data_IF_659488983567
#
_entry.id   IF_659488983567
#
_cell.length_a   1.000
_cell.length_b   1.000
_cell.length_c   1.000
_cell.angle_alpha   90.00
_cell.angle_beta   90.00
_cell.angle_gamma   90.00
#
_symmetry.space_group_name_H-M   'P 1'
#
loop_
_entity.id
_entity.type
_entity.pdbx_description
1 polymer ?
#
# COMPACT_ATOMS: atom_id res chain seq x y z
N UNK A 1 14.51 13.98 11.48
CA UNK A 1 15.18 13.17 11.57
C UNK A 1 14.95 12.22 10.47
N UNK A 2 13.64 12.07 9.57
CA UNK A 2 13.07 10.83 9.32
C UNK A 2 13.42 11.32 7.73
N UNK A 3 13.40 12.58 7.60
CA UNK A 3 14.28 12.83 5.71
C UNK A 3 15.73 13.32 5.38
N UNK A 4 16.44 12.83 6.65
CA UNK A 4 17.87 13.15 6.46
C UNK A 4 18.40 11.64 6.12
N UNK A 5 17.64 10.30 6.53
CA UNK A 5 18.03 9.54 6.49
C UNK A 5 17.52 8.51 5.33
N UNK A 6 16.72 8.89 4.38
CA UNK A 6 16.21 8.70 2.93
C UNK A 6 17.20 9.36 2.05
N UNK A 7 17.57 11.04 2.49
CA UNK A 7 18.73 11.29 1.93
C UNK A 7 20.13 11.38 1.85
N UNK A 8 20.50 10.34 2.50
CA UNK A 8 21.48 9.82 2.83
C UNK A 8 22.00 8.29 2.32
N UNK A 9 20.80 7.53 2.34
CA UNK A 9 20.57 6.11 1.42
C UNK A 9 20.60 6.18 0.01
N UNK A 10 19.98 7.41 -0.52
CA UNK A 10 19.88 8.00 -1.93
C UNK A 10 21.29 8.77 -2.27
N UNK A 11 21.71 9.76 -1.48
CA UNK A 11 22.85 9.99 -1.64
C UNK A 11 24.00 9.53 -1.96
N UNK A 12 23.97 8.29 -0.87
CA UNK A 12 25.29 7.25 -0.77
C UNK A 12 25.10 6.34 -2.46
N UNK A 13 24.49 6.23 -2.71
CA UNK A 13 24.09 5.18 -3.98
C UNK A 13 23.89 6.05 -5.35
N UNK A 14 23.57 7.66 -5.10
CA UNK A 14 23.77 8.32 -6.54
C UNK A 14 25.40 8.53 -6.06
N UNK A 15 25.97 9.02 -5.19
CA UNK A 15 27.96 9.22 -5.40
C UNK A 15 28.14 7.89 -5.59
N UNK A 16 27.86 6.78 -5.47
CA UNK A 16 28.55 5.49 -5.96
C UNK A 16 27.82 5.33 -7.38
N UNK A 17 26.93 6.01 -8.44
CA UNK A 17 26.39 5.79 -9.73
C UNK A 17 27.05 7.03 -10.31
N UNK A 18 27.45 7.83 -9.87
CA UNK A 18 27.72 9.35 -10.49
C UNK A 18 29.10 9.53 -10.74
N UNK A 19 30.28 8.65 -9.75
CA UNK A 19 31.70 8.71 -9.94
C UNK A 19 32.30 7.20 -11.24
N UNK A 20 31.07 6.59 -11.27
CA UNK A 20 31.36 5.38 -12.34
C UNK A 20 30.67 6.00 -13.92
N UNK A 21 30.16 7.15 -14.15
CA UNK A 21 29.71 7.51 -15.05
C UNK A 21 30.23 9.16 -15.22
N UNK A 22 31.25 9.96 -15.25
CA UNK A 22 31.54 10.50 -15.36
C UNK A 22 33.01 10.91 -16.50
N UNK A 23 32.27 10.81 -17.61
CA UNK A 23 32.52 11.43 -18.84
C UNK A 23 31.79 11.02 -19.99
N UNK A 24 31.55 12.15 -20.62
CA UNK A 24 30.76 12.67 -22.01
C UNK A 24 31.73 12.74 -23.22
N UNK A 25 31.51 11.44 -23.82
CA UNK A 25 32.41 11.45 -24.73
C UNK A 25 31.63 12.00 -25.87
N UNK A 26 31.31 12.56 -26.61
CA UNK A 26 30.77 12.93 -28.78
C UNK A 26 31.03 11.54 -29.30
N UNK A 27 30.09 10.92 -29.59
CA UNK A 27 29.80 9.76 -30.37
C UNK A 27 30.32 10.31 -31.50
N UNK A 28 31.23 9.63 -32.01
CA UNK A 28 31.84 9.59 -33.66
C UNK A 28 31.20 8.17 -34.04
N UNK A 29 30.44 7.87 -35.20
CA UNK A 29 29.97 6.55 -35.39
C UNK A 29 30.79 6.05 -36.34
N UNK A 30 31.74 5.04 -35.54
CA UNK A 30 32.32 4.28 -36.07
C UNK A 30 31.56 3.10 -36.04
N UNK A 31 31.52 2.73 -37.65
CA UNK A 31 30.75 1.30 -37.74
C UNK A 31 30.83 0.06 -36.71
N UNK A 32 30.34 -0.27 -35.68
CA UNK A 32 30.93 -1.35 -34.79
C UNK A 32 31.25 -2.65 -35.44
N UNK A 33 32.26 -3.32 -35.26
CA UNK A 33 32.87 -4.34 -36.49
C UNK A 33 32.36 -5.53 -35.08
N UNK A 34 31.20 -6.13 -35.32
CA UNK A 34 30.62 -7.72 -34.86
C UNK A 34 31.87 -8.54 -34.69
N UNK A 35 32.05 -9.12 -33.42
CA UNK A 35 32.98 -10.72 -33.61
C UNK A 35 31.99 -11.79 -32.97
N UNK A 36 32.39 -12.47 -33.63
CA UNK A 36 31.61 -14.04 -33.20
C UNK A 36 31.85 -13.89 -31.67
N UNK A 37 33.02 -13.96 -31.16
CA UNK A 37 33.20 -14.71 -29.82
C UNK A 37 34.21 -13.37 -29.03
N UNK A 38 33.94 -12.97 -27.64
CA UNK A 38 35.01 -12.98 -26.98
C UNK A 38 35.24 -13.93 -25.87
N UNK A 39 36.02 -13.55 -25.48
CA UNK A 39 36.98 -14.60 -23.89
C UNK A 39 38.06 -13.42 -23.64
N UNK A 40 37.44 -13.39 -22.15
CA UNK A 40 38.24 -12.55 -21.42
C UNK A 40 38.50 -13.05 -19.88
N UNK A 41 40.05 -12.69 -19.06
CA UNK A 41 40.06 -13.18 -18.03
C UNK A 41 39.52 -12.09 -17.24
N UNK A 42 39.47 -10.79 -17.51
CA UNK A 42 39.07 -8.99 -16.60
C UNK A 42 39.36 -8.42 -17.45
N UNK A 43 38.17 -7.04 -17.33
CA UNK A 43 38.56 -6.03 -18.80
C UNK A 43 39.65 -5.90 -19.35
N UNK A 44 39.73 -6.05 -20.73
CA UNK A 44 40.98 -5.32 -21.48
C UNK A 44 41.77 -6.50 -21.57
N UNK A 45 41.71 -8.02 -20.46
CA UNK A 45 42.76 -8.66 -20.90
C UNK A 45 42.09 -10.23 -21.43
N UNK A 46 42.09 -10.05 -22.76
CA UNK A 46 41.32 -11.38 -23.37
C UNK A 46 41.62 -11.38 -24.79
N UNK A 47 40.43 -11.86 -25.64
CA UNK A 47 40.96 -12.29 -27.16
C UNK A 47 40.66 -10.47 -28.15
N UNK A 48 39.77 -9.67 -27.11
CA UNK A 48 40.03 -8.61 -27.66
C UNK A 48 41.15 -7.20 -27.62
N UNK A 49 41.54 -7.56 -26.68
CA UNK A 49 42.93 -6.96 -25.63
C UNK A 49 42.13 -5.38 -25.85
N UNK A 50 42.84 -4.39 -26.00
CA UNK A 50 42.68 -2.92 -25.78
C UNK A 50 41.27 -2.38 -26.42
N UNK A 51 41.04 -3.11 -27.25
CA UNK A 51 39.87 -2.42 -28.00
C UNK A 51 38.25 -3.54 -27.40
N UNK A 52 38.53 -3.96 -26.50
CA UNK A 52 37.32 -4.38 -26.21
C UNK A 52 35.91 -3.59 -25.48
N UNK A 53 36.58 -2.39 -24.88
CA UNK A 53 35.36 -1.49 -24.91
C UNK A 53 34.79 -1.05 -26.50
N UNK A 54 35.26 -0.88 -27.68
CA UNK A 54 35.17 -0.40 -28.69
C UNK A 54 34.83 -1.40 -29.69
N UNK A 55 34.81 -2.55 -28.98
CA UNK A 55 34.31 -4.28 -29.70
C UNK A 55 32.93 -4.01 -29.53
N UNK A 56 31.75 -4.83 -30.46
CA UNK A 56 31.01 -5.54 -30.31
C UNK A 56 30.68 -6.78 -30.60
N UNK A 57 30.01 -7.88 -29.84
CA UNK A 57 30.46 -9.58 -29.61
C UNK A 57 29.47 -9.89 -29.57
N UNK A 58 28.79 -10.99 -30.79
CA UNK A 58 27.52 -12.21 -30.32
C UNK A 58 27.59 -12.34 -28.94
N UNK A 59 28.77 -12.89 -28.88
CA UNK A 59 28.93 -14.10 -27.62
C UNK A 59 29.92 -13.28 -26.52
N UNK A 60 29.86 -13.04 -25.79
CA UNK A 60 31.09 -13.05 -24.61
C UNK A 60 31.23 -14.13 -23.14
N UNK A 61 31.94 -14.37 -23.14
CA UNK A 61 32.37 -15.17 -22.20
C UNK A 61 33.91 -14.95 -21.14
N UNK A 62 33.49 -14.48 -19.81
CA UNK A 62 34.29 -13.57 -19.31
C UNK A 62 34.49 -14.65 -17.74
N UNK A 63 35.66 -15.08 -17.18
CA UNK A 63 36.24 -16.34 -16.67
C UNK A 63 35.73 -15.03 -14.95
N UNK A 64 37.04 -13.52 -14.97
CA UNK A 64 36.34 -13.12 -13.47
C UNK A 64 35.44 -11.72 -14.07
N UNK A 65 35.88 -11.04 -15.50
CA UNK A 65 34.79 -10.25 -16.01
C UNK A 65 35.38 -9.50 -17.34
N UNK A 66 34.19 -9.10 -18.04
CA UNK A 66 34.51 -8.30 -19.51
C UNK A 66 34.47 -7.13 -19.53
N UNK A 67 34.31 -6.01 -20.69
CA UNK A 67 34.22 -4.83 -20.91
C UNK A 67 33.95 -5.25 -22.79
N UNK A 68 32.82 -4.59 -23.22
CA UNK A 68 32.25 -4.83 -24.54
C UNK A 68 31.14 -3.70 -24.83
N UNK A 69 31.29 -3.20 -26.57
CA UNK A 69 30.60 -2.03 -26.67
C UNK A 69 29.52 -2.70 -26.80
N UNK A 70 28.84 -3.50 -27.80
CA UNK A 70 27.49 -4.17 -27.35
C UNK A 70 27.60 -5.75 -27.38
N UNK A 71 26.45 -6.66 -26.84
CA UNK A 71 26.67 -7.73 -27.07
C UNK A 71 25.04 -8.16 -27.43
N UNK A 72 25.30 -8.89 -28.75
CA UNK A 72 24.20 -9.44 -29.93
C UNK A 72 23.16 -10.62 -29.43
N UNK A 73 23.98 -11.74 -28.09
CA UNK A 73 23.13 -12.45 -28.03
C UNK A 73 23.40 -12.86 -26.71
N UNK A 74 24.60 -13.41 -25.83
CA UNK A 74 25.31 -13.66 -24.71
C UNK A 74 26.47 -13.31 -24.01
N UNK A 75 26.64 -12.87 -23.12
CA UNK A 75 26.99 -12.24 -22.21
C UNK A 75 27.36 -13.52 -20.90
N UNK A 76 28.11 -13.85 -20.34
CA UNK A 76 28.54 -14.36 -19.29
C UNK A 76 29.96 -14.13 -18.49
N UNK A 77 29.72 -13.72 -16.56
CA UNK A 77 30.78 -13.78 -16.18
C UNK A 77 30.49 -14.12 -14.91
N UNK A 78 31.86 -14.98 -14.59
CA UNK A 78 32.07 -15.42 -13.08
C UNK A 78 31.43 -13.91 -12.35
N UNK A 79 32.33 -12.76 -12.02
CA UNK A 79 32.14 -11.72 -11.06
C UNK A 79 31.15 -10.57 -11.57
N UNK A 80 31.43 -9.83 -13.11
CA UNK A 80 31.14 -8.30 -13.78
C UNK A 80 30.98 -8.23 -15.09
N UNK A 81 29.85 -7.73 -15.54
CA UNK A 81 29.91 -7.72 -17.37
C UNK A 81 29.65 -6.17 -17.01
N UNK A 82 30.21 -5.17 -18.08
CA UNK A 82 30.05 -3.89 -18.40
C UNK A 82 30.03 -3.84 -19.93
N UNK A 83 29.39 -3.45 -20.54
CA UNK A 83 28.55 -3.44 -21.53
C UNK A 83 28.46 -1.39 -21.48
N UNK A 84 29.02 -0.84 -22.94
CA UNK A 84 28.94 0.51 -22.81
C UNK A 84 27.79 1.15 -23.78
N UNK A 85 27.00 0.19 -24.48
CA UNK A 85 25.99 0.19 -25.26
C UNK A 85 25.06 -0.92 -24.66
N UNK A 86 24.36 -1.74 -25.84
CA UNK A 86 23.17 -2.74 -25.98
C UNK A 86 23.75 -3.85 -25.37
N UNK A 87 22.61 -4.45 -25.02
CA UNK A 87 22.54 -5.72 -24.47
C UNK A 87 21.07 -6.21 -25.73
N UNK A 88 21.71 -7.07 -26.28
CA UNK A 88 20.50 -8.32 -26.95
C UNK A 88 20.41 -9.47 -26.73
N UNK A 89 19.45 -9.93 -25.75
CA UNK A 89 19.63 -11.31 -25.39
C UNK A 89 19.51 -11.66 -24.10
N UNK A 90 20.68 -12.45 -24.06
CA UNK A 90 21.34 -13.05 -22.57
C UNK A 90 22.31 -12.35 -22.02
N UNK A 91 22.07 -11.95 -20.28
CA UNK A 91 23.29 -11.35 -19.50
C UNK A 91 23.35 -11.85 -18.32
N UNK A 92 24.51 -12.74 -17.89
CA UNK A 92 24.69 -12.96 -16.70
C UNK A 92 25.56 -13.12 -15.41
N UNK A 93 25.75 -12.51 -14.66
CA UNK A 93 27.10 -12.87 -13.88
C UNK A 93 26.76 -13.00 -12.41
N UNK A 94 28.17 -13.34 -11.75
CA UNK A 94 27.83 -13.75 -10.43
C UNK A 94 27.55 -12.57 -9.36
N UNK A 95 27.91 -11.26 -10.12
CA UNK A 95 28.00 -9.93 -9.17
C UNK A 95 26.95 -9.29 -9.86
N UNK A 96 27.47 -8.56 -10.61
CA UNK A 96 26.51 -7.33 -11.31
C UNK A 96 26.89 -7.14 -12.86
N UNK A 97 26.20 -6.50 -13.41
CA UNK A 97 25.47 -6.59 -15.28
C UNK A 97 25.39 -4.90 -14.98
N UNK A 98 26.56 -4.00 -15.47
CA UNK A 98 27.06 -2.85 -15.73
C UNK A 98 26.49 -2.50 -17.41
N UNK A 99 25.33 -2.29 -17.92
CA UNK A 99 25.02 -1.80 -19.54
C UNK A 99 24.49 -0.52 -19.21
N UNK A 100 24.87 0.62 -19.70
CA UNK A 100 25.03 1.50 -20.23
C UNK A 100 23.63 1.99 -20.84
N UNK A 101 23.64 1.29 -21.76
CA UNK A 101 22.23 1.80 -23.06
C UNK A 101 20.87 0.35 -22.64
N UNK A 102 20.30 0.33 -23.93
CA UNK A 102 19.50 -0.51 -23.94
C UNK A 102 19.77 -2.09 -23.67
N UNK A 103 18.83 -2.84 -22.69
CA UNK A 103 18.41 -4.07 -22.28
C UNK A 103 17.42 -4.53 -22.75
N UNK A 104 17.71 -5.63 -24.19
CA UNK A 104 16.20 -6.34 -24.89
C UNK A 104 16.94 -7.86 -24.98
N UNK A 105 15.98 -8.21 -23.68
CA UNK A 105 15.98 -9.75 -23.31
C UNK A 105 15.85 -10.11 -21.63
N UNK A 106 17.12 -11.00 -21.44
CA UNK A 106 17.45 -11.16 -20.24
C UNK A 106 18.39 -11.16 -19.07
N UNK A 107 18.28 -10.51 -18.14
CA UNK A 107 19.65 -9.86 -17.46
C UNK A 107 19.30 -10.18 -15.88
N UNK A 108 20.08 -11.44 -15.62
CA UNK A 108 20.28 -11.58 -14.15
C UNK A 108 22.10 -11.76 -13.42
N UNK A 109 22.20 -11.56 -11.91
CA UNK A 109 23.07 -11.15 -11.35
C UNK A 109 23.02 -11.21 -10.15
N UNK A 110 23.74 -12.13 -9.17
CA UNK A 110 23.94 -12.11 -7.75
C UNK A 110 23.44 -10.98 -7.15
N UNK A 111 24.17 -9.53 -7.46
CA UNK A 111 23.59 -8.61 -6.31
C UNK A 111 23.12 -7.17 -7.44
N UNK A 112 23.39 -7.22 -8.84
CA UNK A 112 22.95 -5.72 -9.35
C UNK A 112 22.55 -6.10 -10.57
N UNK A 113 21.99 -5.54 -11.42
CA UNK A 113 21.54 -5.44 -12.77
C UNK A 113 21.33 -3.07 -12.67
N UNK A 114 21.84 -3.18 -13.87
CA UNK A 114 22.26 -1.93 -14.44
C UNK A 114 21.81 -1.33 -16.07
N UNK A 115 20.68 -0.97 -16.10
CA UNK A 115 20.51 -0.82 -17.97
C UNK A 115 19.99 1.18 -17.87
N UNK A 116 20.00 1.29 -18.78
CA UNK A 116 18.97 2.73 -19.20
C UNK A 116 17.71 2.96 -19.45
N UNK A 117 17.17 1.37 -20.15
CA UNK A 117 16.28 1.42 -20.97
C UNK A 117 16.29 -0.76 -20.58
N UNK A 118 15.13 -0.85 -20.55
CA UNK A 118 14.95 -2.35 -20.88
C UNK A 118 13.71 -2.91 -21.11
N UNK A 119 13.91 -3.74 -22.28
CA UNK A 119 12.50 -4.69 -22.88
C UNK A 119 12.90 -6.07 -22.82
N UNK A 120 11.96 -6.80 -21.06
CA UNK A 120 12.52 -8.24 -20.72
C UNK A 120 12.00 -7.94 -19.38
N UNK A 121 13.31 -8.88 -19.14
CA UNK A 121 13.12 -9.40 -17.42
C UNK A 121 14.86 -9.01 -17.20
N UNK A 122 14.59 -8.75 -15.62
CA UNK A 122 15.84 -8.40 -14.24
C UNK A 122 15.27 -8.99 -13.36
N UNK A 123 16.51 -9.96 -12.69
CA UNK A 123 16.71 -10.96 -11.94
C UNK A 123 17.63 -10.26 -10.94
N UNK A 124 17.76 -9.99 -10.03
CA UNK A 124 18.94 -9.56 -8.95
C UNK A 124 18.47 -10.24 -7.55
N UNK A 125 19.51 -10.44 -6.53
CA UNK A 125 19.49 -10.45 -5.68
C UNK A 125 19.15 -9.64 -4.71
N UNK A 126 20.08 -8.42 -5.32
CA UNK A 126 19.38 -7.18 -4.55
C UNK A 126 18.99 -6.09 -5.37
N UNK A 127 19.58 -5.44 -6.10
CA UNK A 127 18.85 -4.72 -6.86
C UNK A 127 18.90 -4.63 -8.38
N UNK A 128 17.85 -4.11 -8.78
CA UNK A 128 17.90 -3.71 -10.56
C UNK A 128 17.71 -2.01 -10.32
N UNK A 129 18.19 -1.11 -11.60
CA UNK A 129 18.39 0.18 -11.73
C UNK A 129 18.06 -0.03 -13.05
N UNK A 130 16.99 0.83 -13.15
CA UNK A 130 17.00 1.32 -14.74
C UNK A 130 17.15 2.88 -14.90
N UNK A 131 17.66 3.49 -15.39
CA UNK A 131 17.97 5.44 -15.50
C UNK A 131 16.70 5.32 -16.44
N UNK A 132 15.92 4.83 -17.12
CA UNK A 132 14.52 5.35 -18.10
C UNK A 132 13.64 4.42 -18.04
N UNK A 133 13.20 3.80 -19.00
CA UNK A 133 11.84 3.56 -19.28
C UNK A 133 12.32 1.84 -19.03
N UNK A 134 11.28 1.00 -18.32
CA UNK A 134 11.29 -0.87 -18.13
C UNK A 134 10.34 -1.14 -18.49
N UNK A 135 10.39 -1.90 -20.06
CA UNK A 135 9.11 -2.33 -20.67
C UNK A 135 9.44 -3.61 -19.89
N UNK A 136 8.48 -4.94 -19.02
CA UNK A 136 8.39 -6.12 -18.64
C UNK A 136 8.69 -5.96 -17.21
N UNK A 137 9.82 -6.65 -16.81
CA UNK A 137 9.70 -7.15 -15.33
C UNK A 137 11.28 -7.15 -14.93
N UNK A 138 10.74 -6.21 -13.24
CA UNK A 138 12.03 -6.21 -12.08
C UNK A 138 11.64 -7.02 -11.28
N UNK A 139 12.37 -7.72 -10.83
CA UNK A 139 12.80 -8.56 -9.52
C UNK A 139 13.73 -8.42 -8.37
N UNK A 140 13.63 -8.05 -7.38
CA UNK A 140 15.15 -7.99 -6.71
C UNK A 140 14.86 -8.27 -5.17
N UNK A 141 16.13 -8.88 -4.61
CA UNK A 141 15.63 -9.43 -3.29
C UNK A 141 14.91 -8.08 -2.47
N UNK A 142 15.97 -6.80 -2.74
CA UNK A 142 15.78 -5.82 -1.84
C UNK A 142 14.96 -4.75 -2.83
N UNK A 143 15.71 -4.41 -4.02
CA UNK A 143 15.09 -2.73 -4.78
C UNK A 143 15.02 -2.75 -6.35
N UNK A 144 13.89 -2.50 -6.39
CA UNK A 144 14.05 -2.39 -8.07
C UNK A 144 13.40 -0.36 -8.15
N UNK A 145 14.45 -0.25 -9.03
CA UNK A 145 14.02 1.01 -9.01
C UNK A 145 14.38 1.62 -10.74
N UNK A 146 12.95 2.78 -11.10
CA UNK A 146 12.92 2.74 -12.67
C UNK A 146 12.50 4.46 -12.76
N UNK A 147 12.67 4.92 -13.85
CA UNK A 147 12.03 6.23 -14.05
C UNK A 147 10.76 6.08 -14.26
N UNK A 148 10.19 5.00 -15.56
CA UNK A 148 8.78 4.59 -15.90
C UNK A 148 9.00 3.02 -15.64
N UNK A 149 8.13 2.45 -15.55
CA UNK A 149 7.67 0.77 -15.26
C UNK A 149 6.32 0.48 -16.32
N UNK A 150 6.58 -0.01 -17.42
CA UNK A 150 5.22 -0.59 -17.82
C UNK A 150 5.09 -2.18 -17.99
N UNK A 151 4.77 -2.84 -16.96
CA UNK A 151 5.11 -4.15 -16.30
C UNK A 151 5.09 -4.43 -14.98
N UNK A 152 6.01 -5.16 -14.39
CA UNK A 152 6.11 -5.77 -12.81
C UNK A 152 7.36 -5.32 -12.21
N UNK A 153 7.13 -4.68 -11.10
CA UNK A 153 8.17 -4.48 -10.10
C UNK A 153 8.05 -5.41 -8.89
N UNK A 154 8.88 -6.21 -8.62
CA UNK A 154 9.10 -7.19 -7.14
C UNK A 154 10.21 -7.23 -6.17
N UNK A 155 9.65 -6.40 -5.15
CA UNK A 155 11.39 -6.67 -4.10
C UNK A 155 10.90 -7.22 -3.23
N UNK A 156 11.87 -7.13 -2.25
CA UNK A 156 11.65 -7.67 -0.91
C UNK A 156 10.98 -6.48 -0.11
N UNK A 157 12.02 -4.94 -0.03
CA UNK A 157 11.78 -3.77 0.55
C UNK A 157 11.12 -2.87 -0.26
N UNK A 158 11.85 -2.87 -1.18
CA UNK A 158 11.34 -1.03 -2.38
C UNK A 158 11.02 -0.96 -3.81
N UNK A 159 9.77 -0.18 -3.72
CA UNK A 159 9.86 -0.27 -5.58
C UNK A 159 10.15 1.20 -5.77
N UNK A 160 10.98 1.57 -6.32
CA UNK A 160 10.27 3.08 -7.20
C UNK A 160 10.43 3.25 -8.34
N UNK A 161 9.19 4.25 -8.81
CA UNK A 161 8.78 4.62 -10.39
C UNK A 161 8.09 6.09 -10.41
N UNK A 162 8.86 6.47 -11.04
CA UNK A 162 7.77 8.33 -11.38
C UNK A 162 6.40 7.76 -12.21
N UNK A 163 6.93 6.97 -13.10
CA UNK A 163 5.52 6.54 -13.52
C UNK A 163 5.53 4.99 -13.70
N UNK A 164 4.07 4.43 -13.09
CA UNK A 164 3.84 2.67 -12.86
C UNK A 164 2.77 2.51 -13.57
N UNK A 165 2.91 1.36 -14.60
CA UNK A 165 1.65 1.12 -15.63
C UNK A 165 1.59 0.05 -15.59
N UNK A 166 1.34 -0.82 -14.40
CA UNK A 166 1.56 -2.01 -13.97
C UNK A 166 0.87 -2.65 -12.48
N UNK A 167 2.49 -3.40 -12.28
CA UNK A 167 2.33 -3.97 -10.83
C UNK A 167 3.24 -3.54 -10.19
N UNK A 168 3.20 -2.68 -8.90
CA UNK A 168 4.47 -2.83 -7.62
C UNK A 168 4.00 -3.39 -6.77
N UNK A 169 5.10 -4.57 -6.28
CA UNK A 169 4.40 -5.40 -5.17
C UNK A 169 5.93 -5.49 -3.88
N UNK A 170 5.48 -5.15 -2.83
CA UNK A 170 7.01 -5.09 -2.29
C UNK A 170 6.35 -5.42 -0.68
N UNK A 171 7.62 -5.78 -0.11
CA UNK A 171 7.62 -6.62 1.61
C UNK A 171 7.56 -5.17 2.09
N UNK A 172 7.46 -4.23 1.74
CA UNK A 172 7.79 -2.96 2.77
C UNK A 172 7.02 -1.39 2.20
N UNK A 173 7.65 -1.03 0.54
CA UNK A 173 7.36 0.03 0.55
C UNK A 173 7.31 0.22 -0.99
N UNK A 174 6.26 0.76 -1.77
CA UNK A 174 5.84 1.55 -2.86
C UNK A 174 5.48 2.86 -3.50
N UNK A 175 6.64 3.05 -3.46
CA UNK A 175 6.84 4.57 -4.40
C UNK A 175 6.21 4.98 -5.89
N UNK A 176 5.27 5.94 -6.20
CA UNK A 176 5.59 6.61 -7.38
C UNK A 176 4.59 8.16 -7.74
N UNK A 177 5.06 8.82 -8.11
CA UNK A 177 4.46 9.61 -8.80
C UNK A 177 2.99 9.38 -9.40
N UNK A 178 3.04 8.43 -10.40
CA UNK A 178 1.55 8.27 -10.96
C UNK A 178 1.89 7.10 -11.16
N UNK A 179 0.87 6.44 -10.14
CA UNK A 179 0.59 4.85 -10.30
C UNK A 179 -1.08 4.59 -10.87
N UNK A 180 -1.44 4.04 -11.82
CA UNK A 180 -2.02 3.40 -12.73
C UNK A 180 -2.49 2.29 -13.34
N UNK A 181 -1.89 1.41 -11.90
CA UNK A 181 -2.06 -0.33 -12.19
C UNK A 181 -2.27 -0.29 -10.47
N UNK A 182 -1.70 -1.57 -10.27
CA UNK A 182 -1.87 -2.03 -8.63
C UNK A 182 -0.08 -1.79 -7.47
N UNK A 183 -0.47 -1.17 -6.83
CA UNK A 183 0.79 -1.01 -5.60
C UNK A 183 0.32 -2.17 -4.20
N UNK A 184 1.25 -3.01 -4.37
CA UNK A 184 1.05 -3.76 -2.58
C UNK A 184 2.05 -4.07 -1.92
N UNK A 185 1.81 -3.36 -1.06
CA UNK A 185 2.73 -3.37 0.38
C UNK A 185 2.64 -3.98 1.45
N UNK A 186 3.45 -4.70 2.77
CA UNK A 186 3.04 -5.08 3.80
C UNK A 186 2.60 -3.51 4.67
N UNK A 187 3.37 -3.07 4.48
CA UNK A 187 3.40 -1.87 5.36
C UNK A 187 2.91 -0.05 4.50
N UNK A 188 3.26 0.06 3.59
CA UNK A 188 3.65 1.32 2.71
C UNK A 188 3.32 1.34 1.52
N UNK A 189 1.87 2.09 0.65
CA UNK A 189 2.03 2.87 -0.63
C UNK A 189 1.64 3.79 -0.77
N UNK A 190 2.98 4.90 -1.32
CA UNK A 190 2.48 6.72 -1.54
C UNK A 190 2.77 6.74 -3.39
N UNK A 191 1.77 7.34 -3.49
CA UNK A 191 1.87 7.88 -4.77
C UNK A 191 1.28 9.56 -5.00
N UNK A 192 2.14 10.22 -6.17
CA UNK A 192 1.37 11.40 -5.65
C UNK A 192 -0.24 11.12 -6.46
N UNK A 193 -0.49 10.28 -7.45
CA UNK A 193 -1.79 9.97 -8.31
C UNK A 193 -2.32 8.57 -8.11
N UNK A 194 -2.84 8.36 -7.64
CA UNK A 194 -3.45 6.26 -8.14
C UNK A 194 -4.58 6.87 -8.92
N UNK A 195 -4.78 5.88 -10.06
CA UNK A 195 -6.09 5.47 -10.79
C UNK A 195 -6.20 4.11 -10.82
N UNK A 196 -5.46 3.60 -10.29
CA UNK A 196 -5.49 1.59 -10.26
C UNK A 196 -5.86 1.54 -8.53
N UNK A 197 -5.10 0.69 -8.29
CA UNK A 197 -5.80 -0.06 -6.46
C UNK A 197 -4.23 0.09 -5.57
N UNK A 198 -4.37 0.31 -4.95
CA UNK A 198 -3.35 0.54 -3.38
C UNK A 198 -3.60 -0.18 -2.46
N UNK A 199 -3.09 -1.74 -2.05
CA UNK A 199 -3.26 -2.27 -1.08
C UNK A 199 -1.79 -2.23 0.16
N UNK A 200 -2.21 -1.70 0.94
CA UNK A 200 -1.10 -1.85 2.47
C UNK A 200 -1.47 -2.79 3.60
N UNK A 201 -0.92 -3.39 3.85
CA UNK A 201 -1.22 -3.66 5.69
C UNK A 201 -1.33 -2.31 6.69
N UNK A 202 -0.50 -1.10 6.63
CA UNK A 202 -0.89 -0.36 7.57
C UNK A 202 -1.30 0.70 6.80
N UNK A 203 -0.76 1.42 5.63
CA UNK A 203 -0.78 2.89 4.89
C UNK A 203 -1.14 2.95 3.63
N UNK A 204 -1.72 3.56 2.85
CA UNK A 204 -1.88 4.08 1.75
C UNK A 204 -1.90 5.76 1.59
N UNK A 205 -1.42 6.20 0.93
CA UNK A 205 -1.08 7.68 0.98
C UNK A 205 -0.98 8.24 -0.35
N UNK A 206 -1.90 9.22 -1.02
CA UNK A 206 -2.37 9.99 -2.32
C UNK A 206 -2.28 11.32 -1.94
N UNK A 207 -1.79 12.12 -2.97
CA UNK A 207 -2.44 13.32 -2.97
C UNK A 207 -3.60 13.33 -4.02
N UNK A 208 -3.67 12.59 -4.88
CA UNK A 208 -5.00 12.48 -5.63
C UNK A 208 -5.06 10.88 -5.80
N UNK A 209 -6.62 10.37 -5.41
CA UNK A 209 -6.88 9.21 -5.42
C UNK A 209 -8.08 8.65 -6.03
N UNK A 210 -8.23 8.52 -7.34
CA UNK A 210 -8.85 8.28 -8.34
C UNK A 210 -9.40 6.47 -8.30
N UNK A 211 -8.40 6.05 -8.15
CA UNK A 211 -8.91 4.55 -7.85
C UNK A 211 -9.33 4.04 -6.04
N UNK A 212 -9.02 2.63 -5.82
CA UNK A 212 -9.09 2.27 -4.84
C UNK A 212 -8.27 2.22 -3.66
N UNK A 213 -8.40 2.48 -2.36
CA UNK A 213 -7.29 2.33 -1.14
C UNK A 213 -7.91 1.33 -0.69
N UNK A 214 -6.98 0.45 -0.16
CA UNK A 214 -7.58 -0.50 1.06
C UNK A 214 -6.50 -0.42 1.78
N UNK A 215 -6.60 -0.12 3.06
CA UNK A 215 -5.52 -0.21 4.47
C UNK A 215 -5.93 0.23 5.62
N UNK A 216 -5.20 -0.24 6.77
CA UNK A 216 -5.66 0.61 8.15
C UNK A 216 -5.69 1.50 8.43
N UNK A 217 -5.16 2.46 7.27
CA UNK A 217 -5.04 4.37 7.36
C UNK A 217 -5.21 4.56 6.03
N UNK A 218 -5.70 5.34 5.16
CA UNK A 218 -5.97 5.59 3.78
C UNK A 218 -5.48 7.04 4.39
N UNK A 219 -4.97 7.92 2.97
CA UNK A 219 -4.55 9.18 3.22
C UNK A 219 -4.57 9.65 1.85
N UNK A 220 -5.52 10.92 1.65
CA UNK A 220 -5.26 11.87 0.29
C UNK A 220 -6.05 13.37 0.23
N UNK A 221 -5.40 14.28 -0.16
CA UNK A 221 -5.66 15.57 -0.73
C UNK A 221 -7.01 15.45 -0.68
N UNK A 222 -7.16 14.40 -2.09
CA UNK A 222 -8.58 14.67 -2.78
C UNK A 222 -8.46 12.86 -3.25
N UNK A 223 -10.46 12.35 -2.73
CA UNK A 223 -10.22 11.27 -3.42
C UNK A 223 -11.95 10.84 -4.25
N UNK A 224 -11.46 10.68 -5.63
CA UNK A 224 -12.78 10.21 -6.35
C UNK A 224 -13.45 9.18 -6.29
N UNK A 225 -12.10 8.12 -5.61
CA UNK A 225 -12.94 6.70 -6.10
C UNK A 225 -13.12 6.46 -4.76
N UNK A 226 -12.28 5.44 -3.98
CA UNK A 226 -13.11 4.75 -2.65
C UNK A 226 -11.59 4.14 -1.92
N UNK A 227 -12.26 4.68 -0.65
CA UNK A 227 -11.11 4.57 0.48
C UNK A 227 -11.94 3.23 1.50
N UNK A 228 -11.30 2.42 1.65
CA UNK A 228 -11.47 1.16 2.68
C UNK A 228 -10.76 1.22 3.80
N UNK A 229 -10.93 1.46 5.02
CA UNK A 229 -9.98 1.10 6.07
C UNK A 229 -10.58 1.77 6.91
N UNK A 230 -9.83 1.29 8.69
CA UNK A 230 -10.11 1.90 10.02
C UNK A 230 -10.30 3.24 9.83
N UNK A 231 -9.75 4.53 9.38
CA UNK A 231 -9.30 5.34 9.21
C UNK A 231 -9.03 5.80 7.75
N UNK A 232 -10.21 6.77 7.14
CA UNK A 232 -10.04 7.45 5.49
C UNK A 232 -9.54 9.16 5.47
N UNK A 233 -8.05 9.64 6.21
CA UNK A 233 -7.91 10.77 5.95
C UNK A 233 -8.03 11.30 4.42
N UNK A 234 -8.97 12.05 4.50
CA UNK A 234 -9.26 12.92 3.20
C UNK A 234 -9.92 14.12 3.03
N UNK A 235 -8.67 15.30 3.10
CA UNK A 235 -8.68 16.76 3.55
C UNK A 235 -9.93 17.37 2.71
N UNK A 236 -10.63 16.94 1.44
CA UNK A 236 -11.50 16.91 0.55
C UNK A 236 -12.63 16.49 1.00
N UNK A 237 -12.61 16.16 2.20
CA UNK A 237 -14.18 14.39 2.64
C UNK A 237 -14.73 14.66 3.66
N UNK A 238 -15.29 14.02 4.03
CA UNK A 238 -16.18 14.14 4.72
C UNK A 238 -15.74 13.81 6.41
N UNK A 239 -15.50 14.83 7.41
CA UNK A 239 -15.51 14.53 8.81
C UNK A 239 -15.87 14.90 9.81
N UNK A 240 -16.14 14.29 11.01
CA UNK A 240 -17.33 14.36 11.54
C UNK A 240 -16.98 13.52 12.90
N UNK A 241 -16.94 14.68 14.10
CA UNK A 241 -16.98 14.15 14.94
C UNK A 241 -18.46 14.05 15.89
N UNK A 242 -19.21 12.95 16.71
CA UNK A 242 -20.27 12.69 17.04
C UNK A 242 -20.33 12.25 18.29
N UNK A 243 -21.22 13.06 19.54
CA UNK A 243 -21.72 12.77 20.57
C UNK A 243 -23.03 12.18 20.34
N UNK A 244 -23.10 11.11 20.86
CA UNK A 244 -24.59 10.43 20.65
C UNK A 244 -24.85 10.14 22.01
N UNK A 245 -26.16 9.59 22.19
CA UNK A 245 -27.08 8.45 23.84
C UNK A 245 -27.59 7.72 22.25
N UNK A 246 -27.58 6.23 22.97
CA UNK A 246 -28.74 5.36 23.17
C UNK A 246 -29.28 4.89 23.69
N UNK A 247 -30.19 3.47 23.58
CA UNK A 247 -30.32 2.77 25.02
C UNK A 247 -29.67 1.66 25.42
N UNK A 248 -28.22 1.45 25.03
CA UNK A 248 -27.35 0.70 25.44
C UNK A 248 -26.18 1.74 26.38
N UNK A 249 -25.61 2.79 25.59
CA UNK A 249 -24.49 4.18 25.98
C UNK A 249 -25.39 4.86 25.86
N UNK A 250 -25.30 5.72 27.21
CA UNK A 250 -26.13 7.09 27.10
C UNK A 250 -25.22 8.24 26.86
N UNK A 251 -23.65 7.97 26.85
CA UNK A 251 -22.71 8.52 25.90
C UNK A 251 -21.76 7.73 25.46
N UNK A 252 -21.78 8.06 23.67
CA UNK A 252 -21.21 7.33 23.03
C UNK A 252 -20.27 8.70 21.87
N UNK A 253 -19.21 8.15 21.44
CA UNK A 253 -18.43 9.35 20.92
C UNK A 253 -17.88 8.62 19.67
N UNK A 254 -18.16 9.02 18.97
CA UNK A 254 -17.66 8.53 17.43
C UNK A 254 -16.91 9.60 16.49
N UNK A 255 -15.55 9.24 15.74
CA UNK A 255 -15.33 9.82 14.62
C UNK A 255 -15.77 9.28 13.19
N UNK A 256 -16.28 9.98 12.32
CA UNK A 256 -16.44 9.51 11.04
C UNK A 256 -15.57 10.07 9.99
N UNK A 257 -14.85 9.31 9.27
CA UNK A 257 -13.91 9.63 8.06
C UNK A 257 -13.83 9.06 6.86
N UNK A 258 -13.61 9.45 5.96
CA UNK A 258 -13.90 9.17 4.21
C UNK A 258 -14.66 10.01 3.32
N UNK A 259 -15.16 9.39 2.62
CA UNK A 259 -16.41 10.11 1.62
C UNK A 259 -17.95 10.19 2.11
N UNK A 260 -18.83 10.95 2.05
CA UNK A 260 -20.24 10.77 2.26
C UNK A 260 -20.69 9.16 1.67
N UNK A 261 -20.20 8.88 0.63
CA UNK A 261 -20.98 8.10 -0.15
C UNK A 261 -20.48 6.75 0.66
N UNK A 262 -19.27 6.61 1.18
CA UNK A 262 -18.58 5.75 1.70
C UNK A 262 -17.36 6.08 2.86
N UNK A 263 -18.12 6.01 4.48
CA UNK A 263 -17.08 6.30 5.45
C UNK A 263 -16.70 5.40 6.47
N UNK A 264 -15.79 5.17 7.09
CA UNK A 264 -15.35 4.77 8.31
C UNK A 264 -15.86 5.14 9.77
N UNK A 265 -16.09 4.21 10.33
CA UNK A 265 -16.55 5.13 11.51
C UNK A 265 -16.00 4.24 12.88
N UNK A 266 -15.32 4.75 13.76
CA UNK A 266 -14.88 4.68 15.08
C UNK A 266 -15.54 5.14 16.40
N UNK A 267 -15.63 4.10 16.89
CA UNK A 267 -16.63 4.49 18.26
C UNK A 267 -16.72 4.16 19.55
N UNK A 268 -16.59 4.87 20.70
CA UNK A 268 -16.33 4.43 21.96
C UNK A 268 -17.59 4.86 22.50
N UNK A 269 -18.26 3.92 23.18
CA UNK A 269 -19.50 4.17 24.46
C UNK A 269 -18.87 4.03 26.10
N UNK A 270 -19.62 4.47 26.81
CA UNK A 270 -19.37 4.51 28.46
C UNK A 270 -21.06 4.68 28.74
N UNK A 271 -21.05 3.89 29.82
CA UNK A 271 -21.97 3.58 30.61
C UNK A 271 -21.71 3.77 32.07
N UNK A 272 -21.47 4.65 33.58
CA UNK A 272 -20.89 4.99 34.27
C UNK A 272 -21.44 4.06 35.40
N UNK A 273 -22.89 4.19 35.52
CA UNK A 273 -23.55 4.12 36.61
C UNK A 273 -24.11 2.28 36.46
N UNK A 274 -23.50 1.47 35.63
CA UNK A 274 -24.22 0.62 35.70
C UNK A 274 -24.02 -0.89 36.20
N UNK A 275 -25.24 -1.07 37.26
CA UNK A 275 -25.11 -1.77 38.34
C UNK A 275 -23.45 -1.87 39.07
N UNK A 276 -23.12 -0.56 39.57
CA UNK A 276 -22.08 -0.07 40.57
C UNK A 276 -20.85 -0.47 39.65
N UNK A 277 -20.95 -0.36 37.98
CA UNK A 277 -19.94 -0.77 37.38
C UNK A 277 -20.09 0.17 36.32
N UNK A 278 -18.21 0.44 35.75
CA UNK A 278 -18.36 0.73 34.41
C UNK A 278 -19.04 -0.14 33.18
N UNK A 279 -19.96 0.16 31.95
CA UNK A 279 -20.17 -0.74 31.02
C UNK A 279 -19.19 0.44 29.66
N UNK A 280 -18.33 -0.08 29.32
CA UNK A 280 -17.82 0.44 27.60
C UNK A 280 -18.12 0.13 26.45
N UNK A 281 -17.21 0.44 25.26
CA UNK A 281 -17.46 -0.58 24.33
C UNK A 281 -16.68 0.60 23.17
N UNK A 282 -16.35 -0.52 22.61
CA UNK A 282 -15.46 0.42 21.20
C UNK A 282 -15.64 -0.25 20.38
N UNK A 283 -15.75 -0.01 18.80
CA UNK A 283 -16.59 -0.11 17.93
C UNK A 283 -15.95 0.38 16.79
N UNK A 284 -16.40 -0.12 15.75
CA UNK A 284 -15.41 0.12 14.19
C UNK A 284 -17.05 -0.28 13.20
N UNK A 285 -17.18 0.68 12.27
CA UNK A 285 -18.55 0.86 11.55
C UNK A 285 -18.19 1.43 9.90
N UNK A 286 -19.03 1.17 9.29
CA UNK A 286 -19.16 1.59 7.72
C UNK A 286 -20.12 2.62 7.49
N UNK A 287 -20.37 3.31 6.84
CA UNK A 287 -21.45 3.97 6.56
C UNK A 287 -21.42 4.96 5.58
N UNK A 288 -22.82 5.12 4.84
CA UNK A 288 -22.91 6.10 3.87
C UNK A 288 -24.30 7.29 4.31
N UNK A 289 -24.14 8.06 3.80
CA UNK A 289 -24.86 9.33 3.33
C UNK A 289 -24.90 10.00 2.31
N UNK A 290 -26.44 10.01 2.09
CA UNK A 290 -27.38 10.75 1.10
C UNK A 290 -27.59 11.74 1.10
N UNK A 291 -27.99 12.97 0.32
CA UNK A 291 -28.31 14.29 0.87
C UNK A 291 -29.48 14.12 -0.04
N UNK A 292 -30.63 14.31 0.98
CA UNK A 292 -32.12 14.57 0.70
C UNK A 292 -32.27 15.63 0.14
N UNK A 293 -31.70 16.99 0.87
CA UNK A 293 -31.63 18.56 0.57
C UNK A 293 -30.38 19.17 0.96
N UNK A 294 -30.27 20.09 0.62
CA UNK A 294 -29.02 20.71 0.99
C UNK A 294 -28.26 20.85 2.61
N UNK A 295 -29.75 20.98 3.80
CA UNK A 295 -29.58 20.73 4.75
C UNK A 295 -29.92 19.18 6.05
N UNK A 296 -29.93 18.62 4.57
CA UNK A 296 -30.53 17.28 5.13
C UNK A 296 -29.72 16.05 4.71
N UNK A 297 -29.17 14.86 5.37
CA UNK A 297 -28.85 13.75 4.73
C UNK A 297 -29.43 12.62 5.38
N UNK A 298 -29.26 11.72 4.50
CA UNK A 298 -30.32 10.16 4.73
C UNK A 298 -28.88 9.01 5.57
N UNK A 299 -28.66 8.59 6.42
CA UNK A 299 -27.36 8.08 6.69
C UNK A 299 -28.02 6.52 7.18
N UNK A 300 -27.45 5.90 6.23
CA UNK A 300 -27.04 3.84 6.47
C UNK A 300 -25.34 3.84 7.54
N UNK A 301 -25.48 3.34 8.36
CA UNK A 301 -24.66 2.82 8.94
C UNK A 301 -24.68 1.43 9.47
N UNK A 302 -23.65 0.38 9.09
CA UNK A 302 -23.31 -0.55 9.43
C UNK A 302 -21.75 -0.87 10.78
N UNK A 303 -22.31 -1.05 11.88
CA UNK A 303 -21.06 -1.08 12.65
C UNK A 303 -21.22 -2.65 13.83
N UNK A 304 -19.60 -2.54 14.15
CA UNK A 304 -19.56 -3.92 15.07
C UNK A 304 -19.05 -3.14 16.45
N UNK A 305 -19.34 -3.46 17.39
CA UNK A 305 -18.52 -3.20 19.09
C UNK A 305 -18.60 -4.27 19.57
N UNK A 306 -17.46 -4.18 20.60
CA UNK A 306 -17.08 -4.94 21.47
C UNK A 306 -17.28 -4.78 23.04
N UNK A 307 -18.39 -5.17 23.47
CA UNK A 307 -18.74 -4.71 24.83
C UNK A 307 -17.76 -4.86 25.99
N UNK A 308 -17.24 -3.97 27.26
CA UNK A 308 -16.93 -4.66 28.66
C UNK A 308 -17.29 -4.13 29.65
N UNK A 309 -17.11 -5.09 30.32
CA UNK A 309 -17.95 -4.55 31.58
C UNK A 309 -17.13 -4.93 33.08
N UNK A 310 -16.96 -3.78 33.44
CA UNK A 310 -15.22 -4.26 34.44
C UNK A 310 -14.10 -4.17 34.68
N UNK A 311 -13.87 -4.00 32.82
CA UNK A 311 -12.68 -4.33 32.45
C UNK A 311 -12.27 -5.72 32.34
N UNK A 312 -13.09 -6.73 32.18
CA UNK A 312 -13.48 -8.08 31.75
C UNK A 312 -12.68 -7.98 30.28
N UNK A 313 -11.80 -8.03 29.65
CA UNK A 313 -11.53 -7.81 28.18
C UNK A 313 -11.74 -9.34 27.84
N UNK A 314 -11.91 -10.68 28.40
CA UNK A 314 -12.02 -11.83 28.03
C UNK A 314 -13.62 -12.42 28.13
N UNK A 315 -14.36 -11.77 28.12
CA UNK A 315 -15.53 -12.12 27.80
C UNK A 315 -16.36 -11.37 26.13
N UNK A 316 -16.18 -12.47 25.60
CA UNK A 316 -16.77 -12.22 23.98
C UNK A 316 -18.07 -11.56 24.11
N UNK A 317 -18.39 -10.46 24.11
CA UNK A 317 -19.19 -9.73 24.05
C UNK A 317 -19.81 -8.96 22.71
N UNK A 318 -20.33 -8.94 21.83
CA UNK A 318 -20.23 -8.60 20.38
C UNK A 318 -21.90 -8.11 20.32
N UNK A 319 -22.04 -6.52 19.87
CA UNK A 319 -22.58 -5.89 19.06
C UNK A 319 -22.07 -5.68 18.02
N UNK A 320 -23.74 -6.36 17.12
CA UNK A 320 -23.56 -5.57 15.39
C UNK A 320 -25.26 -4.82 15.20
N UNK A 321 -25.05 -3.25 14.85
CA UNK A 321 -25.80 -2.72 14.72
C UNK A 321 -25.95 -2.20 13.51
N UNK A 322 -26.88 -1.93 12.87
CA UNK A 322 -27.50 -1.41 11.84
C UNK A 322 -28.64 -0.11 12.20
N UNK A 323 -27.65 0.96 11.43
CA UNK A 323 -28.63 2.27 11.53
C UNK A 323 -29.22 2.84 10.19
N UNK A 324 -30.51 3.05 10.20
CA UNK A 324 -31.04 4.33 9.94
C UNK A 324 -31.44 5.58 10.27
N UNK A 325 -31.05 6.74 9.54
CA UNK A 325 -31.67 7.71 10.36
C UNK A 325 -31.33 9.41 9.40
N UNK A 326 -31.80 10.38 10.25
CA UNK A 326 -31.78 11.66 9.58
C UNK A 326 -30.71 12.26 9.98
N UNK A 327 -29.84 13.42 8.96
CA UNK A 327 -28.83 14.27 9.71
C UNK A 327 -29.22 15.67 9.21
N UNK A 328 -29.89 16.46 10.06
CA UNK A 328 -30.41 17.89 9.72
C UNK A 328 -28.97 18.91 10.37
N UNK A 329 -28.59 19.57 9.11
CA UNK A 329 -27.29 20.82 9.78
C UNK A 329 -28.57 22.16 10.37
N UNK A 330 -27.85 22.34 11.44
CA UNK A 330 -28.66 23.32 11.82
C UNK A 330 -27.87 24.82 11.74
N UNK A 331 -26.57 24.96 11.54
CA UNK A 331 -26.11 25.79 10.85
C UNK A 331 -24.31 25.34 11.04
N UNK A 332 -23.30 25.68 10.19
CA UNK A 332 -22.15 26.21 9.97
C UNK A 332 -21.40 24.81 10.82
N UNK A 333 -21.27 23.85 10.53
CA UNK A 333 -20.44 22.88 10.96
C UNK A 333 -20.70 22.15 12.32
N UNK A 334 -21.96 22.60 12.54
CA UNK A 334 -22.88 21.54 13.40
C UNK A 334 -24.32 21.14 12.57
N UNK A 335 -24.75 20.23 12.94
CA UNK A 335 -26.20 18.92 12.84
C UNK A 335 -26.52 18.13 14.31
N UNK A 336 -27.50 17.96 13.67
CA UNK A 336 -28.46 16.67 14.95
C UNK A 336 -28.74 15.65 13.80
N UNK A 337 -28.57 14.47 14.88
CA UNK A 337 -28.88 13.28 13.95
C UNK A 337 -29.87 12.54 14.57
N UNK A 338 -30.85 11.69 14.06
CA UNK A 338 -32.09 11.04 14.85
C UNK A 338 -32.02 10.01 13.87
N UNK A 339 -32.45 8.63 14.63
CA UNK A 339 -32.33 7.11 13.76
C UNK A 339 -32.90 6.49 14.58
N UNK A 340 -33.72 5.17 13.68
CA UNK A 340 -33.67 3.64 14.53
C UNK A 340 -32.42 2.88 14.10
N UNK A 341 -32.09 1.88 15.08
CA UNK A 341 -31.51 0.86 14.93
C UNK A 341 -32.01 -0.63 15.25
N UNK A 342 -31.47 -1.47 13.93
CA UNK A 342 -31.42 -3.02 14.81
C UNK A 342 -30.46 -3.26 15.05
N UNK A 343 -30.35 -3.64 16.17
CA UNK A 343 -29.46 -4.42 17.43
C UNK A 343 -29.30 -5.57 17.26
N UNK A 344 -28.14 -6.63 17.25
CA UNK A 344 -28.14 -7.91 17.71
C UNK A 344 -26.70 -8.29 18.53
N UNK A 345 -27.07 -8.68 19.44
CA UNK A 345 -26.08 -8.60 20.79
C UNK A 345 -25.91 -10.52 21.03
N UNK A 346 -24.70 -11.09 20.59
CA UNK A 346 -23.78 -11.81 20.56
C UNK A 346 -22.99 -11.84 21.94
N UNK A 347 -23.35 -12.48 23.48
CA UNK A 347 -22.52 -12.71 24.74
C UNK A 347 -22.63 -13.68 24.99
N UNK A 348 -21.03 -14.15 25.67
CA UNK A 348 -20.88 -15.70 26.41
C UNK A 348 -21.46 -15.87 27.85
N UNK A 349 -22.44 -17.04 27.55
CA UNK A 349 -23.30 -17.61 28.99
C UNK A 349 -22.68 -18.66 29.77
N UNK A 350 -20.99 -18.62 29.26
CA UNK A 350 -19.90 -19.62 29.76
C UNK A 350 -19.72 -19.35 31.48
N UNK A 351 -20.22 -17.95 31.67
CA UNK A 351 -20.03 -17.34 32.81
C UNK A 351 -21.26 -16.58 33.44
N UNK A 352 -22.04 -17.30 34.64
CA UNK A 352 -23.53 -16.71 34.97
C UNK A 352 -23.39 -15.12 35.49
N UNK A 353 -22.16 -14.76 35.85
CA UNK A 353 -21.63 -13.01 36.08
C UNK A 353 -22.11 -12.59 34.17
N UNK A 354 -21.68 -12.99 34.11
CA UNK A 354 -21.18 -12.29 32.39
C UNK A 354 -22.69 -11.98 31.35
N UNK A 355 -23.02 -13.31 31.56
CA UNK A 355 -25.06 -13.76 31.06
C UNK A 355 -26.12 -12.64 31.92
N UNK A 356 -25.96 -12.56 32.95
CA UNK A 356 -26.54 -11.72 33.99
C UNK A 356 -26.42 -10.24 33.72
N UNK A 357 -25.10 -9.64 33.57
CA UNK A 357 -24.91 -8.35 33.21
C UNK A 357 -25.14 -8.50 31.80
N UNK A 358 -25.16 -8.90 30.86
CA UNK A 358 -25.46 -8.90 29.35
C UNK A 358 -27.43 -8.78 29.33
N UNK A 359 -27.52 -9.46 29.84
CA UNK A 359 -29.43 -9.70 29.95
C UNK A 359 -30.19 -8.66 30.23
N UNK A 360 -28.89 -8.11 31.58
CA UNK A 360 -29.65 -6.67 32.22
C UNK A 360 -29.14 -5.25 30.93
N UNK A 361 -28.47 -5.63 30.63
CA UNK A 361 -28.05 -4.44 29.81
C UNK A 361 -28.72 -4.37 28.23
N UNK A 362 -29.20 -5.38 27.89
CA UNK A 362 -30.37 -4.96 26.58
C UNK A 362 -31.73 -4.91 27.28
N UNK A 363 -32.08 -3.76 26.80
CA UNK A 363 -33.60 -2.87 27.34
C UNK A 363 -34.84 -3.81 27.10
N UNK A 364 -34.86 -4.48 26.29
CA UNK A 364 -36.23 -5.48 25.56
C UNK A 364 -35.47 -6.41 24.55
N UNK A 365 -35.86 -7.33 24.58
CA UNK A 365 -35.76 -8.41 23.44
C UNK A 365 -36.72 -8.80 22.43
N UNK A 366 -36.67 -8.91 21.24
CA UNK A 366 -37.83 -9.13 20.02
C UNK A 366 -37.45 -10.50 20.19
N UNK A 367 -36.05 -10.98 19.77
CA UNK A 367 -35.43 -12.46 19.64
C UNK A 367 -34.42 -12.68 20.27
N UNK A 368 -34.87 -14.02 20.87
CA UNK A 368 -33.66 -14.60 21.78
C UNK A 368 -33.22 -15.76 21.60
N UNK A 369 -32.19 -15.98 21.09
CA UNK A 369 -31.78 -17.72 20.60
C UNK A 369 -30.32 -18.35 21.17
N UNK A 370 -30.52 -19.46 21.21
CA UNK A 370 -29.07 -20.07 21.76
C UNK A 370 -28.30 -20.52 20.56
N UNK A 371 -27.22 -19.88 20.62
CA UNK A 371 -25.96 -19.67 19.06
C UNK A 371 -25.41 -20.96 19.38
N UNK A 372 -25.06 -21.53 20.28
CA UNK A 372 -24.23 -22.75 20.78
C UNK A 372 -24.47 -22.90 22.43
N UNK A 373 -23.71 -24.08 23.11
CA UNK A 373 -23.83 -24.34 24.29
C UNK A 373 -23.20 -23.16 25.64
N UNK A 374 -22.89 -22.24 24.68
CA UNK A 374 -21.80 -20.84 25.39
C UNK A 374 -22.24 -19.84 25.08
N UNK A 375 -22.97 -19.17 23.96
CA UNK A 375 -23.07 -18.33 23.34
C UNK A 375 -24.88 -17.96 23.14
N UNK A 376 -25.59 -17.08 23.46
CA UNK A 376 -26.55 -16.17 23.18
C UNK A 376 -26.52 -15.20 22.23
N UNK A 377 -27.57 -15.06 21.28
CA UNK A 377 -27.90 -13.88 20.86
C UNK A 377 -29.06 -13.28 21.10
N UNK A 378 -29.03 -11.81 20.92
CA UNK A 378 -30.70 -11.56 21.45
C UNK A 378 -30.64 -10.19 20.33
N UNK A 379 -31.70 -9.77 20.02
CA UNK A 379 -31.83 -8.71 19.10
C UNK A 379 -32.56 -7.85 19.36
N UNK A 380 -32.61 -6.81 19.29
CA UNK A 380 -34.28 -5.52 19.36
C UNK A 380 -34.12 -4.36 18.67
N UNK A 381 -34.88 -3.40 18.42
CA UNK A 381 -34.92 -2.16 17.50
C UNK A 381 -34.57 -1.09 19.10
N UNK A 382 -33.66 -0.54 18.63
CA UNK A 382 -33.33 0.91 19.75
C UNK A 382 -32.97 2.19 18.70
N UNK A 383 -33.08 3.38 19.13
CA UNK A 383 -32.67 4.88 18.53
C UNK A 383 -31.14 5.13 19.09
N UNK A 384 -30.69 6.23 18.55
CA UNK A 384 -29.93 7.22 18.71
C UNK A 384 -30.20 8.56 18.06
N UNK A 385 -29.76 9.51 19.42
CA UNK A 385 -29.70 11.21 19.11
C UNK A 385 -28.20 11.36 19.27
N UNK A 386 -28.15 12.56 18.20
CA UNK A 386 -26.77 12.38 17.96
C UNK A 386 -26.55 13.98 17.10
N UNK A 387 -25.62 14.94 18.12
CA UNK A 387 -24.98 15.80 17.63
C UNK A 387 -23.35 15.66 16.75
N UNK A 388 -23.38 16.45 15.80
CA UNK A 388 -22.55 15.92 14.82
C UNK A 388 -21.70 17.99 14.29
N UNK A 389 -20.16 17.45 14.84
CA UNK A 389 -19.08 18.85 14.84
C UNK A 389 -18.48 18.42 13.23
N UNK A 390 -18.58 18.99 12.31
CA UNK A 390 -17.38 19.26 11.11
C UNK A 390 -16.23 19.72 10.90
#
# INVERSE_FOLDING_TARGET
>A
MKKRVQIILIAAFAAISANLFGQTTTANSTKSSYRPLQLSLVPYIGTNGIESASTSNYTSINLIGGISNNVGAAEIAGVLNIVKNDVRGFQASGVANLTKGFVGGFQTSGILNTSNTLLGLQLSGVANLNKKEANGNQIAGVVCLSKSIKGTQISGVYNYADSSDGCQLSGIANFSRKATGLQAASVVNIADTISGVQVAGIVNKARLARGVQVGIVNIADSCTGVSVGIVNIIKSGYHQLEFSGDELFYTNLAYRSGLKKLHSIVSAGIRPDYNDKTAWSIGFGVGSSKSLSPNLLLDMEMSYAQIVINDRFKDDNKLFKIYVGVDRYLFRGVSVALGLSANAMIYSTSNDFNRKQMENLIPYTITSDKLNEHKHISGWIGGKIAIRFN
#
